data_IF_612340104005
#
_entry.id   IF_612340104005
#
_cell.length_a   1.000
_cell.length_b   1.000
_cell.length_c   1.000
_cell.angle_alpha   90.00
_cell.angle_beta   90.00
_cell.angle_gamma   90.00
#
_symmetry.space_group_name_H-M   'P 1'
#
loop_
_entity.id
_entity.type
_entity.pdbx_description
1 polymer ?
#
# COMPACT_ATOMS: atom_id res chain seq x y z
N UNK A 1 19.14 -27.87 15.84
CA UNK A 1 17.84 -26.98 16.38
C UNK A 1 17.92 -25.89 15.62
N UNK A 2 16.93 -25.61 14.32
CA UNK A 2 17.19 -24.28 13.95
C UNK A 2 16.20 -23.22 14.72
N UNK A 3 16.85 -22.20 15.26
CA UNK A 3 15.95 -21.12 15.69
C UNK A 3 15.46 -20.02 14.32
N UNK A 4 14.24 -20.62 13.12
CA UNK A 4 13.76 -19.76 12.73
C UNK A 4 12.64 -18.65 13.49
N UNK A 5 13.34 -17.46 12.82
CA UNK A 5 12.69 -15.79 12.93
C UNK A 5 12.56 -15.58 11.81
N UNK A 6 11.08 -15.41 11.28
CA UNK A 6 10.63 -14.98 10.64
C UNK A 6 9.46 -13.35 11.19
N UNK A 7 10.02 -12.11 9.90
CA UNK A 7 9.31 -10.83 10.25
C UNK A 7 9.30 -10.06 8.86
N UNK A 8 7.94 -9.25 8.84
CA UNK A 8 8.00 -8.64 7.47
C UNK A 8 9.52 -7.70 7.47
N UNK A 9 9.23 -7.59 6.38
CA UNK A 9 10.60 -6.74 5.74
C UNK A 9 10.69 -5.23 5.92
N UNK A 10 9.35 -4.61 6.06
CA UNK A 10 8.70 -3.47 6.90
C UNK A 10 7.91 -3.49 7.11
N UNK A 11 7.66 -2.45 8.48
CA UNK A 11 6.56 -2.37 9.22
C UNK A 11 6.18 -0.85 9.61
N UNK A 12 4.91 -0.20 9.10
CA UNK A 12 4.89 1.30 9.31
C UNK A 12 3.47 1.75 9.54
N UNK A 13 3.42 2.34 10.92
CA UNK A 13 2.05 2.94 11.56
C UNK A 13 2.23 4.06 12.07
N UNK A 14 1.83 4.86 11.10
CA UNK A 14 1.57 6.88 11.12
C UNK A 14 0.20 7.08 11.22
N UNK A 15 -0.42 7.87 11.88
CA UNK A 15 -1.42 8.97 11.78
C UNK A 15 -1.26 9.29 10.17
N UNK A 16 -2.49 9.14 9.50
CA UNK A 16 -2.20 9.79 7.87
C UNK A 16 -1.30 9.17 7.25
N UNK A 17 -0.98 7.89 7.34
CA UNK A 17 0.09 7.38 6.44
C UNK A 17 -0.36 6.84 5.30
N UNK A 18 -1.96 6.61 4.83
CA UNK A 18 -2.55 6.12 3.87
C UNK A 18 -2.48 7.10 2.78
N UNK A 19 -2.18 8.44 3.25
CA UNK A 19 -1.25 9.55 1.90
C UNK A 19 -0.44 9.75 0.73
N UNK A 20 0.52 8.26 1.75
CA UNK A 20 1.84 7.87 1.12
C UNK A 20 2.35 7.14 0.78
N UNK A 21 1.09 5.75 0.54
CA UNK A 21 0.88 4.65 0.24
C UNK A 21 1.42 4.27 -1.12
N UNK A 22 1.85 5.17 -2.01
CA UNK A 22 2.15 5.11 -3.42
C UNK A 22 3.99 5.50 -2.89
N UNK A 23 4.47 5.75 -2.61
CA UNK A 23 6.13 5.90 -1.71
C UNK A 23 6.45 4.27 -1.47
N UNK A 24 5.90 3.85 -0.75
CA UNK A 24 5.96 2.51 0.04
C UNK A 24 5.78 1.65 -0.59
N UNK A 25 4.97 1.33 -1.83
CA UNK A 25 4.58 0.45 -2.85
C UNK A 25 5.67 0.49 -4.10
N UNK A 26 5.76 1.56 -4.58
CA UNK A 26 6.51 1.65 -6.04
C UNK A 26 7.63 0.93 -5.81
N UNK A 27 8.43 1.03 -4.90
CA UNK A 27 9.87 -0.03 -4.47
C UNK A 27 9.18 -1.71 -5.14
N UNK A 28 8.41 -1.76 -5.21
CA UNK A 28 7.75 -3.11 -5.54
C UNK A 28 6.74 -3.43 -6.64
N UNK A 29 6.82 -2.45 -7.23
CA UNK A 29 6.52 -2.97 -8.77
C UNK A 29 5.96 -2.02 -9.50
N UNK A 30 4.99 -1.89 -10.56
CA UNK A 30 4.80 -0.83 -11.43
C UNK A 30 3.04 -0.67 -11.14
N UNK A 31 2.95 -1.55 -11.13
CA UNK A 31 0.74 -1.77 -11.22
C UNK A 31 0.59 -2.95 -10.35
N UNK A 32 0.61 -2.29 -8.90
CA UNK A 32 -0.09 -2.78 -8.01
C UNK A 32 -1.60 -3.34 -8.21
N UNK A 33 -2.35 -4.33 -7.82
CA UNK A 33 -3.64 -5.14 -7.54
C UNK A 33 -4.09 -4.55 -6.16
N UNK A 34 -5.10 -4.12 -6.54
CA UNK A 34 -5.42 -3.40 -4.81
C UNK A 34 -7.19 -4.59 -4.73
N UNK A 35 -6.71 -5.57 -3.85
CA UNK A 35 -7.60 -6.23 -3.44
C UNK A 35 -8.66 -5.25 -1.67
N UNK A 36 -10.13 -5.47 -2.08
CA UNK A 36 -11.00 -5.05 -1.20
C UNK A 36 -12.09 -5.31 -1.09
N UNK A 37 -13.00 -5.48 -0.20
CA UNK A 37 -14.46 -5.43 -0.54
C UNK A 37 -15.29 -4.15 -0.69
N UNK A 38 -16.44 -3.75 -1.13
CA UNK A 38 -17.01 -2.87 -1.37
C UNK A 38 -17.27 -1.80 0.13
N UNK A 39 -17.22 -2.34 0.97
CA UNK A 39 -17.39 -0.91 2.05
C UNK A 39 -15.65 -0.28 2.05
N UNK A 40 -14.83 -1.91 2.44
CA UNK A 40 -13.26 -0.91 2.66
C UNK A 40 -13.10 -0.12 1.09
N UNK A 41 -13.04 -0.49 -0.19
CA UNK A 41 -13.26 0.22 -1.18
C UNK A 41 -14.00 1.62 -1.16
N UNK A 42 -14.88 1.67 -0.80
CA UNK A 42 -15.53 3.07 -0.76
C UNK A 42 -15.09 3.87 0.10
N UNK A 43 -14.75 3.80 1.42
CA UNK A 43 -13.82 4.57 2.23
C UNK A 43 -12.61 4.74 1.76
N UNK A 44 -11.65 4.11 1.12
CA UNK A 44 -10.47 4.13 1.09
C UNK A 44 -9.90 4.95 -0.50
N UNK A 45 -10.78 4.35 -1.66
CA UNK A 45 -10.27 4.32 -2.79
C UNK A 45 -9.53 5.83 -3.20
N UNK A 46 -10.62 7.02 -2.73
CA UNK A 46 -10.14 8.53 -2.70
C UNK A 46 -8.76 8.71 -2.59
N UNK A 47 -8.54 8.45 -1.55
CA UNK A 47 -7.07 8.55 -0.75
C UNK A 47 -6.19 7.71 -1.67
N UNK A 48 -6.22 6.54 -1.65
CA UNK A 48 -5.11 5.68 -2.43
C UNK A 48 -4.98 5.89 -3.93
N UNK A 49 -5.99 6.43 -4.45
CA UNK A 49 -5.54 6.83 -5.85
C UNK A 49 -4.49 8.58 -5.84
N UNK A 50 -5.24 9.62 -4.85
CA UNK A 50 -4.52 10.16 -4.77
C UNK A 50 -3.13 10.09 -4.22
N UNK A 51 -2.75 9.30 -3.66
CA UNK A 51 -1.47 8.80 -2.66
C UNK A 51 -0.85 8.18 -3.90
N UNK A 52 -1.44 7.82 -5.29
CA UNK A 52 -0.71 7.01 -6.43
C UNK A 52 -0.31 7.87 -7.30
N UNK A 53 -1.32 9.01 -8.04
CA UNK A 53 -1.25 10.31 -8.65
C UNK A 53 0.08 11.20 -8.41
N UNK A 54 0.64 11.08 -6.93
CA UNK A 54 1.79 11.21 -6.61
C UNK A 54 2.96 10.50 -7.14
N UNK A 55 2.73 9.27 -7.96
CA UNK A 55 3.88 8.31 -8.25
C UNK A 55 3.72 8.25 -9.76
N UNK A 56 4.44 7.19 -10.23
CA UNK A 56 4.44 6.76 -11.93
C UNK A 56 3.62 5.67 -11.69
N UNK A 57 2.70 5.10 -10.71
CA UNK A 57 1.89 3.81 -10.50
C UNK A 57 0.65 4.15 -11.28
N UNK A 58 0.40 3.01 -12.18
CA UNK A 58 -1.07 3.03 -12.52
C UNK A 58 -2.07 2.12 -11.82
N UNK A 59 -3.22 2.21 -10.62
CA UNK A 59 -4.09 1.53 -10.35
C UNK A 59 -4.74 1.18 -11.13
N UNK A 60 -5.21 -0.28 -11.43
CA UNK A 60 -7.14 -0.55 -12.01
C UNK A 60 -7.83 -0.84 -11.24
#
# INVERSE_FOLDING_TARGET
MIDLFLAPGRYIQERGISKKIGEFIFPLGKRPLFLADELVYSKVVKTLLESLGGTNLKGR
#
